data_IF_747507515709
#
_entry.id   IF_747507515709
#
_cell.length_a   1.000
_cell.length_b   1.000
_cell.length_c   1.000
_cell.angle_alpha   90.00
_cell.angle_beta   90.00
_cell.angle_gamma   90.00
#
_symmetry.space_group_name_H-M   'P 1'
#
loop_
_entity.id
_entity.type
_entity.pdbx_description
1 polymer ?
#
# COMPACT_ATOMS: atom_id res chain seq x y z
N UNK A 1 12.16 -34.58 -0.91
CA UNK A 1 11.38 -33.11 -0.09
C UNK A 1 11.36 -31.66 -1.05
N UNK A 2 10.02 -31.14 -1.41
CA UNK A 2 9.79 -30.54 -2.34
C UNK A 2 9.04 -29.70 -1.67
N UNK A 3 8.82 -29.85 -0.23
CA UNK A 3 7.78 -29.20 0.57
C UNK A 3 8.05 -28.10 1.06
N UNK A 4 9.07 -27.22 0.68
CA UNK A 4 10.12 -25.95 1.57
C UNK A 4 9.68 -25.19 0.65
N UNK A 5 9.86 -25.28 -0.62
CA UNK A 5 9.69 -23.79 -1.52
C UNK A 5 8.03 -23.64 -1.83
N UNK A 6 7.55 -24.13 -1.70
CA UNK A 6 6.17 -24.39 -2.29
C UNK A 6 5.77 -23.96 -0.98
N UNK A 7 5.63 -24.08 0.08
CA UNK A 7 5.37 -23.93 1.34
C UNK A 7 5.46 -22.03 1.74
N UNK A 8 6.78 -21.88 1.23
CA UNK A 8 7.63 -20.49 1.48
C UNK A 8 6.89 -19.78 0.27
N UNK A 9 7.10 -20.19 -0.81
CA UNK A 9 5.88 -18.89 -1.95
C UNK A 9 4.66 -18.61 -1.42
N UNK A 10 3.84 -19.80 -0.50
CA UNK A 10 2.85 -19.41 -0.57
C UNK A 10 2.11 -18.85 0.66
N UNK A 11 3.32 -18.81 1.86
CA UNK A 11 3.57 -17.78 3.14
C UNK A 11 3.84 -16.49 2.32
N UNK A 12 4.49 -16.30 1.44
CA UNK A 12 4.72 -14.94 0.87
C UNK A 12 4.01 -14.54 0.28
N UNK A 13 2.99 -15.08 -0.52
CA UNK A 13 1.85 -14.49 -1.30
C UNK A 13 1.01 -14.30 -0.61
N UNK A 14 0.03 -15.11 0.64
CA UNK A 14 -0.38 -14.48 1.72
C UNK A 14 0.13 -13.42 2.56
N UNK A 15 1.43 -13.11 2.53
CA UNK A 15 1.97 -12.31 3.59
C UNK A 15 1.88 -10.63 2.81
N UNK A 16 2.20 -10.91 1.21
CA UNK A 16 1.82 -9.99 0.67
C UNK A 16 0.65 -9.42 0.32
N UNK A 17 -0.14 -10.44 0.08
CA UNK A 17 -1.93 -10.09 -0.31
C UNK A 17 -2.42 -9.69 1.07
N UNK A 18 -2.00 -9.77 2.29
CA UNK A 18 -2.38 -9.39 3.84
C UNK A 18 -2.33 -8.05 3.56
N UNK A 19 -1.15 -7.69 2.95
CA UNK A 19 -0.41 -6.13 3.67
C UNK A 19 -0.93 -5.42 2.42
N UNK A 20 -1.74 -5.90 1.40
CA UNK A 20 -1.66 -5.23 0.21
C UNK A 20 -3.42 -5.05 0.21
N UNK A 21 -4.22 -5.80 1.11
CA UNK A 21 -5.67 -5.60 1.64
C UNK A 21 -5.85 -4.61 2.37
N UNK A 22 -4.96 -4.69 3.88
CA UNK A 22 -4.99 -3.90 4.77
C UNK A 22 -4.58 -2.41 3.92
N UNK A 23 -3.21 -1.92 3.20
CA UNK A 23 -3.11 -0.45 2.44
C UNK A 23 -4.23 -0.30 1.59
N UNK A 24 -4.94 -1.30 1.04
CA UNK A 24 -6.07 -0.93 0.18
C UNK A 24 -7.43 -0.29 1.05
N UNK A 25 -7.62 -1.10 2.15
CA UNK A 25 -8.78 -0.41 2.86
C UNK A 25 -8.59 0.90 3.43
N UNK A 26 -7.06 0.97 4.04
CA UNK A 26 -7.15 2.42 4.63
C UNK A 26 -7.81 3.36 3.45
N UNK A 27 -6.73 3.40 2.45
CA UNK A 27 -6.92 4.43 1.41
C UNK A 27 -8.34 4.49 0.88
N UNK A 28 -8.85 3.34 1.41
CA UNK A 28 -10.51 3.73 0.46
C UNK A 28 -11.21 4.19 1.96
N UNK A 29 -10.76 4.20 2.86
CA UNK A 29 -11.58 4.40 4.24
C UNK A 29 -11.08 6.16 4.29
N UNK A 30 -10.14 6.23 4.30
CA UNK A 30 -9.52 7.56 4.24
C UNK A 30 -10.03 8.64 3.19
N UNK A 31 -10.22 8.06 2.06
CA UNK A 31 -10.82 8.63 0.91
C UNK A 31 -11.80 8.82 0.84
N UNK A 32 -12.68 8.00 1.48
CA UNK A 32 -14.57 7.91 1.77
C UNK A 32 -14.21 9.43 3.01
N UNK A 33 -13.34 9.42 3.67
CA UNK A 33 -14.04 10.80 5.14
C UNK A 33 -13.86 11.59 4.61
N UNK A 34 -12.56 12.19 3.02
CA UNK A 34 -12.66 13.27 2.56
C UNK A 34 -13.26 13.81 1.83
N UNK A 35 -13.63 13.01 1.24
CA UNK A 35 -14.96 13.00 0.14
C UNK A 35 -16.48 13.40 0.64
N UNK A 36 -16.79 12.90 2.16
CA UNK A 36 -17.80 13.08 2.60
C UNK A 36 -17.71 14.23 3.37
N UNK A 37 -16.66 14.52 4.05
CA UNK A 37 -16.40 15.69 4.78
C UNK A 37 -16.28 16.90 3.99
N UNK A 38 -15.64 16.38 3.03
CA UNK A 38 -15.55 17.96 1.91
C UNK A 38 -16.66 18.11 1.46
N UNK A 39 -17.69 17.35 0.77
CA UNK A 39 -19.35 17.65 0.78
C UNK A 39 -20.11 18.39 1.96
N UNK A 40 -19.84 17.81 2.66
CA UNK A 40 -20.80 18.17 4.10
C UNK A 40 -20.66 19.47 4.40
N UNK A 41 -18.79 19.71 4.83
CA UNK A 41 -18.68 21.44 5.31
C UNK A 41 -19.61 22.22 4.48
N UNK A 42 -19.16 22.59 3.02
CA UNK A 42 -19.95 23.59 2.57
C UNK A 42 -21.58 24.09 2.91
N UNK A 43 -22.38 22.43 2.98
CA UNK A 43 -23.54 22.07 3.08
C UNK A 43 -23.90 22.93 4.62
N UNK A 44 -23.40 22.83 5.53
CA UNK A 44 -23.76 23.33 6.86
C UNK A 44 -22.84 24.80 7.24
N UNK A 45 -22.19 25.39 6.20
CA UNK A 45 -22.13 26.71 6.03
C UNK A 45 -23.15 27.53 5.16
N UNK A 46 -23.65 26.58 3.97
CA UNK A 46 -24.72 27.20 3.45
C UNK A 46 -26.11 27.54 4.00
N UNK A 47 -26.36 25.93 4.57
CA UNK A 47 -27.96 25.96 5.27
C UNK A 47 -27.77 25.85 6.98
N UNK A 48 -26.78 26.38 7.81
CA UNK A 48 -27.07 26.07 9.03
C UNK A 48 -26.91 27.38 9.77
N UNK A 49 -27.65 27.62 10.19
CA UNK A 49 -28.00 28.83 11.41
C UNK A 49 -27.48 28.42 12.80
N UNK A 50 -26.68 29.62 13.00
CA UNK A 50 -25.71 29.68 14.27
C UNK A 50 -24.65 29.53 14.57
N UNK A 51 -23.93 29.81 15.63
CA UNK A 51 -22.51 29.66 15.53
C UNK A 51 -21.84 28.13 15.26
N UNK A 52 -22.91 27.27 16.10
CA UNK A 52 -22.01 25.49 16.26
C UNK A 52 -22.64 25.16 14.83
N UNK A 53 -23.95 25.52 14.26
CA UNK A 53 -24.03 24.08 12.93
C UNK A 53 -23.52 25.25 11.71
N UNK A 54 -23.16 26.77 11.67
CA UNK A 54 -22.73 27.23 10.37
C UNK A 54 -21.29 27.51 10.89
N UNK A 55 -20.44 27.15 11.57
CA UNK A 55 -19.24 27.71 11.66
C UNK A 55 -18.46 26.23 12.54
N UNK A 56 -18.83 26.01 13.69
CA UNK A 56 -17.71 25.05 14.45
C UNK A 56 -17.76 23.79 13.63
N UNK A 57 -18.86 23.13 13.42
CA UNK A 57 -19.52 22.14 12.91
C UNK A 57 -18.29 21.98 11.22
N UNK A 58 -18.57 22.89 10.44
CA UNK A 58 -17.73 22.58 9.18
C UNK A 58 -16.56 23.08 9.42
N UNK A 59 -15.65 23.74 10.42
CA UNK A 59 -14.52 23.85 10.84
C UNK A 59 -14.15 22.64 10.99
N UNK A 60 -14.32 21.92 12.17
CA UNK A 60 -14.06 20.41 12.19
C UNK A 60 -13.94 19.51 11.36
N UNK A 61 -15.01 19.53 10.53
CA UNK A 61 -15.21 18.99 9.18
C UNK A 61 -14.14 18.79 8.44
N UNK A 62 -13.53 20.49 7.93
CA UNK A 62 -12.43 20.76 7.93
C UNK A 62 -10.78 19.78 7.94
N UNK A 63 -11.19 20.30 9.42
CA UNK A 63 -9.73 19.85 10.31
C UNK A 63 -9.51 18.38 9.73
N UNK A 64 -10.55 17.43 10.05
CA UNK A 64 -10.67 16.16 9.62
C UNK A 64 -10.34 15.63 8.37
N UNK A 65 -10.51 16.94 7.34
CA UNK A 65 -10.62 16.37 5.83
C UNK A 65 -9.17 16.76 6.02
N UNK A 66 -8.45 18.05 6.29
CA UNK A 66 -6.72 18.23 6.48
C UNK A 66 -6.16 17.03 6.36
N UNK A 67 -6.25 16.60 8.22
CA UNK A 67 -5.63 15.58 8.58
C UNK A 67 -5.50 14.32 7.73
N UNK A 68 -6.61 13.71 7.39
CA UNK A 68 -6.47 12.54 6.49
C UNK A 68 -6.12 12.54 5.32
N UNK A 69 -5.52 13.90 4.75
CA UNK A 69 -5.50 14.35 3.62
C UNK A 69 -3.42 14.04 3.75
N UNK A 70 -3.62 14.70 4.67
CA UNK A 70 -1.86 14.74 5.05
C UNK A 70 -1.47 13.54 5.16
N UNK A 71 -2.58 12.56 6.24
CA UNK A 71 -1.95 10.84 6.47
C UNK A 71 -1.84 10.48 5.13
N UNK A 72 -3.00 10.42 4.32
CA UNK A 72 -2.66 9.65 2.79
C UNK A 72 -1.43 10.07 1.89
N UNK A 73 -1.24 11.51 1.67
CA UNK A 73 0.28 11.83 1.72
C UNK A 73 1.43 11.42 2.18
N UNK A 74 1.64 11.23 3.12
CA UNK A 74 2.69 11.01 3.63
C UNK A 74 2.63 9.63 3.82
N UNK A 75 1.61 8.46 4.05
CA UNK A 75 2.20 7.16 3.92
C UNK A 75 1.38 6.81 2.62
N UNK A 76 1.34 6.83 1.84
CA UNK A 76 0.79 6.84 0.36
C UNK A 76 0.14 5.21 0.42
N UNK A 77 -0.95 4.56 0.91
CA UNK A 77 -1.13 3.46 1.28
C UNK A 77 -1.26 3.00 -0.44
N UNK A 78 -1.73 3.60 -1.65
CA UNK A 78 -1.76 3.15 -2.37
C UNK A 78 -0.51 2.98 -3.14
N UNK A 79 0.46 3.32 -3.56
CA UNK A 79 1.64 2.91 -3.99
C UNK A 79 2.20 1.55 -3.24
N UNK A 80 2.10 1.91 -1.66
CA UNK A 80 2.10 0.45 -0.94
C UNK A 80 1.43 -0.48 -1.31
N UNK A 81 0.26 -0.54 -1.41
CA UNK A 81 -1.22 -1.57 -2.40
C UNK A 81 -0.04 -2.20 -3.47
N UNK A 82 0.07 -1.28 -4.63
CA UNK A 82 0.69 -1.54 -6.07
C UNK A 82 2.04 -2.48 -5.86
N UNK A 83 2.67 -2.32 -5.38
CA UNK A 83 4.29 -2.99 -4.68
C UNK A 83 4.01 -4.31 -4.39
N UNK A 84 2.41 -4.45 -3.27
CA UNK A 84 2.35 -5.70 -2.06
C UNK A 84 1.82 -6.42 -3.56
N UNK A 85 1.12 -5.76 -4.51
CA UNK A 85 -0.34 -6.64 -4.85
C UNK A 85 0.73 -7.11 -6.50
N UNK A 86 2.13 -6.40 -7.04
CA UNK A 86 2.27 -6.72 -8.47
C UNK A 86 3.89 -7.77 -7.49
N UNK A 87 4.15 -7.94 -6.09
CA UNK A 87 5.19 -8.73 -6.08
C UNK A 87 3.85 -10.30 -5.70
N UNK A 88 2.64 -9.84 -4.86
CA UNK A 88 1.67 -10.86 -4.46
C UNK A 88 1.58 -12.21 -6.26
N UNK A 89 1.76 -11.31 -7.35
CA UNK A 89 1.37 -11.47 -8.46
C UNK A 89 2.50 -12.19 -9.09
N UNK A 90 3.58 -12.01 -8.81
CA UNK A 90 4.96 -12.28 -9.61
C UNK A 90 5.50 -13.80 -9.07
N UNK A 91 4.73 -13.56 -7.43
CA UNK A 91 5.21 -15.01 -6.75
C UNK A 91 4.14 -16.20 -7.15
N UNK A 92 2.59 -15.81 -7.29
CA UNK A 92 1.94 -16.68 -8.16
C UNK A 92 2.01 -17.10 -9.74
N UNK A 93 2.63 -16.45 -10.68
CA UNK A 93 3.21 -16.29 -11.82
C UNK A 93 4.33 -17.85 -11.72
N UNK A 94 5.23 -17.14 -10.51
CA UNK A 94 6.25 -18.05 -10.49
C UNK A 94 5.97 -19.46 -10.42
N UNK A 95 5.28 -19.73 -9.12
CA UNK A 95 4.43 -21.11 -8.75
C UNK A 95 3.89 -21.86 -9.55
N UNK A 96 3.18 -20.78 -10.61
CA UNK A 96 1.89 -21.51 -11.62
C UNK A 96 2.97 -22.28 -12.94
N UNK A 97 4.59 -21.56 -13.25
CA UNK A 97 5.27 -21.93 -13.78
C UNK A 97 6.55 -23.20 -13.30
N UNK A 98 6.23 -23.19 -12.41
CA UNK A 98 7.25 -24.01 -11.18
C UNK A 98 6.24 -25.32 -10.92
N UNK A 99 4.79 -25.45 -11.10
CA UNK A 99 4.09 -25.93 -10.82
C UNK A 99 3.28 -26.51 -12.54
N UNK A 100 3.45 -26.22 -13.27
CA UNK A 100 3.15 -26.28 -14.93
C UNK A 100 4.66 -26.86 -15.53
N UNK A 101 5.78 -26.92 -15.23
CA UNK A 101 7.40 -27.22 -15.17
C UNK A 101 7.35 -25.96 -16.80
N UNK A 102 7.40 -24.82 -17.11
CA UNK A 102 6.79 -23.94 -17.81
C UNK A 102 8.27 -22.86 -18.02
N UNK A 103 8.98 -22.94 -18.84
CA UNK A 103 10.49 -21.87 -19.02
C UNK A 103 11.42 -22.19 -18.33
N UNK A 104 11.95 -20.99 -17.31
CA UNK A 104 12.85 -21.95 -16.27
C UNK A 104 12.74 -22.45 -15.48
N UNK A 105 11.65 -23.37 -15.26
CA UNK A 105 11.34 -24.23 -14.21
C UNK A 105 11.21 -25.60 -15.49
N UNK A 106 11.61 -25.62 -16.43
CA UNK A 106 11.74 -26.97 -17.16
C UNK A 106 12.95 -27.78 -16.91
N UNK A 107 13.10 -27.87 -15.78
CA UNK A 107 14.54 -28.37 -15.34
C UNK A 107 14.43 -29.61 -13.98
N UNK A 108 15.56 -29.78 -14.07
CA UNK A 108 15.52 -31.21 -12.95
C UNK A 108 14.59 -30.60 -11.78
N UNK A 109 13.98 -31.74 -10.90
CA UNK A 109 12.96 -31.45 -9.55
C UNK A 109 13.92 -30.59 -8.39
N UNK A 110 15.28 -30.69 -8.55
CA UNK A 110 16.16 -29.96 -7.46
C UNK A 110 16.55 -28.84 -8.11
N UNK A 111 16.60 -28.14 -8.88
CA UNK A 111 16.88 -27.33 -9.62
C UNK A 111 15.39 -26.16 -9.38
N UNK A 112 14.56 -27.15 -10.58
CA UNK A 112 13.26 -26.40 -9.93
C UNK A 112 12.92 -26.52 -8.75
N UNK A 113 13.63 -26.77 -8.04
CA UNK A 113 13.02 -26.43 -6.56
C UNK A 113 13.49 -25.05 -5.88
N UNK A 114 15.28 -25.13 -6.25
CA UNK A 114 15.88 -24.12 -5.93
C UNK A 114 15.12 -23.01 -6.70
N UNK A 115 15.38 -22.75 -7.69
CA UNK A 115 14.33 -21.65 -9.08
C UNK A 115 13.54 -21.00 -8.21
N UNK A 116 12.12 -21.54 -7.55
CA UNK A 116 11.41 -21.28 -7.15
C UNK A 116 11.81 -20.45 -5.60
N UNK A 117 12.52 -21.19 -4.98
CA UNK A 117 13.22 -20.55 -3.87
C UNK A 117 13.95 -18.86 -3.98
N UNK A 118 14.56 -19.03 -4.83
CA UNK A 118 15.25 -17.85 -5.30
C UNK A 118 14.36 -16.72 -5.86
N UNK A 119 13.46 -17.20 -6.59
CA UNK A 119 12.56 -16.34 -7.41
C UNK A 119 11.96 -15.32 -6.47
N UNK A 120 11.03 -16.17 -5.56
CA UNK A 120 10.82 -15.84 -4.11
C UNK A 120 11.43 -14.99 -3.37
N UNK A 121 12.23 -15.09 -3.09
CA UNK A 121 13.29 -14.91 -2.36
C UNK A 121 13.64 -13.10 -2.93
N UNK A 122 14.08 -13.57 -4.23
CA UNK A 122 14.41 -11.88 -4.82
C UNK A 122 13.04 -10.86 -4.93
N UNK A 123 12.10 -11.77 -5.56
CA UNK A 123 10.57 -10.89 -5.46
C UNK A 123 10.63 -9.96 -4.03
N UNK A 124 10.88 -10.40 -2.84
CA UNK A 124 10.28 -10.29 -2.06
C UNK A 124 12.04 -9.37 -1.39
N UNK A 125 12.80 -8.94 -1.46
CA UNK A 125 13.97 -8.24 -1.89
C UNK A 125 13.53 -7.19 -2.67
N UNK A 126 13.45 -7.11 -3.82
CA UNK A 126 12.67 -6.41 -4.71
C UNK A 126 11.54 -5.48 -4.00
N UNK A 127 10.65 -6.12 -3.34
CA UNK A 127 9.09 -5.48 -2.68
C UNK A 127 9.74 -4.82 -1.85
N UNK A 128 11.15 -5.46 -0.69
CA UNK A 128 11.31 -4.21 0.03
C UNK A 128 12.21 -2.97 -0.49
N UNK A 129 12.91 -3.41 -1.44
CA UNK A 129 14.03 -2.00 -2.03
C UNK A 129 12.85 -0.86 -2.34
N UNK A 130 11.84 -1.77 -2.68
CA UNK A 130 10.72 -0.35 -3.70
C UNK A 130 10.28 0.00 -2.30
N UNK A 131 9.37 0.05 -1.17
CA UNK A 131 8.85 0.35 -0.38
C UNK A 131 9.46 1.07 0.61
N UNK A 132 10.71 0.71 0.58
CA UNK A 132 12.05 1.55 1.45
C UNK A 132 11.86 3.25 1.48
N UNK A 133 11.88 3.75 0.43
CA UNK A 133 11.82 5.22 0.33
C UNK A 133 10.55 5.79 0.04
N UNK A 134 9.75 5.09 0.33
CA UNK A 134 8.31 5.45 1.02
C UNK A 134 7.71 5.93 2.07
N UNK A 135 8.66 5.65 3.06
CA UNK A 135 8.68 5.09 4.50
C UNK A 135 8.97 6.64 4.81
N UNK A 136 7.86 7.44 5.46
CA UNK A 136 8.11 8.41 5.90
C UNK A 136 9.26 9.02 6.63
N UNK A 137 10.71 9.73 6.42
CA UNK A 137 11.53 10.60 7.18
C UNK A 137 11.14 11.68 7.69
N UNK A 138 11.76 11.57 9.27
CA UNK A 138 11.29 13.42 10.02
C UNK A 138 12.31 14.11 8.92
N UNK A 139 13.16 13.67 8.06
CA UNK A 139 14.10 14.35 7.44
C UNK A 139 13.71 15.19 5.94
N UNK A 140 12.69 14.10 5.59
CA UNK A 140 12.67 14.73 4.43
C UNK A 140 10.87 15.41 4.21
N UNK A 141 10.48 15.76 5.87
CA UNK A 141 9.89 17.09 6.12
C UNK A 141 9.92 18.48 6.05
N UNK A 142 11.40 18.15 6.87
CA UNK A 142 12.10 19.63 7.22
C UNK A 142 12.95 20.33 5.75
N UNK A 143 13.32 19.22 4.47
CA UNK A 143 13.55 19.80 3.44
C UNK A 143 12.71 20.86 2.76
N UNK A 144 11.48 20.41 2.72
CA UNK A 144 10.62 20.63 1.93
C UNK A 144 10.42 22.01 2.19
N UNK A 145 10.22 22.59 3.62
CA UNK A 145 10.19 24.13 4.18
C UNK A 145 11.23 24.55 3.63
N UNK A 146 12.33 24.55 3.55
CA UNK A 146 13.45 24.96 3.31
C UNK A 146 13.57 25.56 1.88
N UNK A 147 13.36 24.34 0.78
CA UNK A 147 13.33 24.69 -0.67
C UNK A 147 11.87 25.84 -1.32
N UNK A 148 10.73 25.78 0.11
CA UNK A 148 10.09 26.91 -0.38
C UNK A 148 9.96 28.52 0.34
N UNK A 149 11.17 28.52 0.84
CA UNK A 149 11.60 30.30 1.42
C UNK A 149 12.62 30.47 0.55
N UNK A 150 13.55 30.05 -0.37
CA UNK A 150 14.36 30.17 -1.43
C UNK A 150 13.96 30.56 -2.76
#
# INVERSE_FOLDING_TARGET
MTTDAVELANAAINHFRTKADHNKLESLFFFSIIVTFSLLSPMFVMLGDGLIVGKIIPSCLSLVVAASTAWLQLRKPQHLWAIYRDSQRKIEDALCRYQFNLGEFSVDEVEKTRLLAESTRAISWEAHTRWLPLVPNPESVTRSESERIS
#
